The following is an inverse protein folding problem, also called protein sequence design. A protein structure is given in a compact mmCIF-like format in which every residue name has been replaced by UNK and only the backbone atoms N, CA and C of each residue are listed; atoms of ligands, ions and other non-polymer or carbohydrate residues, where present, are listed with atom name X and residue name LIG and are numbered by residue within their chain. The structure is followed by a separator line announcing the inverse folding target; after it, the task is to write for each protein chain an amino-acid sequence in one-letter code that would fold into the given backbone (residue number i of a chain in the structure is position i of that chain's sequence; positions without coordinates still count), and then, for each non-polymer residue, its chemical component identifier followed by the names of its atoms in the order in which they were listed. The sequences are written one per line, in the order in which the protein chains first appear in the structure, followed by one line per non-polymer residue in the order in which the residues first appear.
data_IF_012896595784
#
_entry.id   IF_012896595784
#
_cell.length_a   1.000
_cell.length_b   1.000
_cell.length_c   1.000
_cell.angle_alpha   90.00
_cell.angle_beta   90.00
_cell.angle_gamma   90.00
#
_symmetry.space_group_name_H-M   'P 1'
#
loop_
_entity.id
_entity.type
_entity.pdbx_description
1 polymer ?
#
# COMPACT_ATOMS: atom_id res chain seq x y z
N UNK A 1 -19.29 -10.77 -12.87
CA UNK A 1 -18.38 -11.31 -11.57
C UNK A 1 -17.60 -10.56 -10.70
N UNK A 2 -18.78 -10.37 -9.58
CA UNK A 2 -18.57 -9.43 -8.29
C UNK A 2 -17.10 -9.63 -7.60
N UNK A 3 -16.89 -8.19 -7.91
CA UNK A 3 -15.37 -8.30 -7.37
C UNK A 3 -15.39 -7.56 -6.00
N UNK A 4 -15.87 -8.68 -4.78
CA UNK A 4 -15.80 -8.25 -3.53
C UNK A 4 -14.63 -7.41 -2.87
N UNK A 5 -14.40 -6.29 -2.59
CA UNK A 5 -12.93 -5.92 -1.86
C UNK A 5 -13.56 -6.08 -0.53
N UNK A 6 -12.78 -7.18 -0.27
CA UNK A 6 -12.95 -7.53 1.34
C UNK A 6 -11.88 -6.71 2.10
N UNK A 7 -12.86 -5.66 2.59
CA UNK A 7 -12.32 -5.46 3.52
C UNK A 7 -12.00 -6.00 5.11
N UNK A 8 -10.95 -5.82 5.74
CA UNK A 8 -10.73 -6.38 6.88
C UNK A 8 -11.40 -6.89 7.78
N UNK A 9 -12.39 -7.42 7.62
CA UNK A 9 -13.07 -8.39 8.59
C UNK A 9 -12.28 -9.40 9.02
N UNK A 10 -11.92 -9.62 10.45
CA UNK A 10 -11.68 -10.76 10.29
C UNK A 10 -12.49 -12.38 10.09
N UNK A 11 -12.82 -12.43 8.91
CA UNK A 11 -13.46 -13.45 8.09
C UNK A 11 -12.19 -14.55 8.33
N UNK A 12 -12.35 -15.57 8.42
CA UNK A 12 -11.81 -16.95 8.17
C UNK A 12 -12.22 -17.54 6.91
N UNK A 13 -10.88 -18.12 6.71
CA UNK A 13 -10.75 -18.62 5.29
C UNK A 13 -11.45 -19.22 4.92
N UNK A 14 -12.75 -19.71 5.58
CA UNK A 14 -14.10 -20.47 5.27
C UNK A 14 -13.36 -22.51 5.73
N UNK A 15 -13.98 -23.10 6.45
CA UNK A 15 -13.48 -24.51 6.79
C UNK A 15 -13.75 -25.21 4.80
N UNK A 16 -14.65 -24.81 4.29
CA UNK A 16 -14.96 -25.74 3.05
C UNK A 16 -13.62 -25.47 1.89
N UNK A 17 -12.73 -24.17 2.09
CA UNK A 17 -11.54 -23.75 1.74
C UNK A 17 -10.47 -25.42 1.91
N UNK A 18 -10.41 -25.55 3.01
CA UNK A 18 -9.41 -26.57 3.18
C UNK A 18 -9.82 -27.98 2.63
N UNK A 19 -9.92 -28.50 1.63
CA UNK A 19 -10.08 -29.40 0.97
C UNK A 19 -9.27 -29.68 -0.44
N UNK A 20 -9.09 -30.42 -1.20
CA UNK A 20 -8.96 -31.20 -2.39
C UNK A 20 -8.66 -30.10 -3.00
N UNK A 21 -7.53 -29.89 -3.60
CA UNK A 21 -7.68 -28.77 -4.51
C UNK A 21 -7.23 -27.44 -3.78
N UNK A 22 -7.67 -27.45 -2.26
CA UNK A 22 -7.76 -25.69 -1.89
C UNK A 22 -6.43 -25.68 -0.71
N UNK A 23 -6.43 -25.01 0.38
CA UNK A 23 -5.70 -24.76 1.27
C UNK A 23 -5.05 -26.21 2.01
N UNK A 24 -3.91 -26.09 2.36
CA UNK A 24 -3.10 -26.75 3.44
C UNK A 24 -3.32 -26.33 4.78
N UNK A 25 -4.23 -27.31 5.62
CA UNK A 25 -3.59 -27.07 7.17
C UNK A 25 -2.99 -27.13 7.41
N UNK A 26 -2.19 -26.57 8.46
CA UNK A 26 -0.87 -26.37 8.98
C UNK A 26 -1.34 -26.09 10.13
N UNK A 27 -0.16 -26.76 11.50
CA UNK A 27 -0.02 -26.36 12.38
C UNK A 27 0.96 -25.85 12.91
N UNK A 28 1.27 -25.20 14.52
CA UNK A 28 2.25 -24.76 14.85
C UNK A 28 3.17 -26.14 15.03
N UNK A 29 4.72 -25.82 15.01
CA UNK A 29 5.83 -26.78 14.90
C UNK A 29 5.42 -28.05 13.68
N UNK A 30 4.24 -27.23 12.39
CA UNK A 30 4.59 -28.74 11.41
C UNK A 30 6.03 -28.75 10.93
N UNK A 31 6.70 -29.01 9.99
CA UNK A 31 8.00 -29.41 9.95
C UNK A 31 7.46 -29.42 8.58
N UNK A 32 8.28 -28.39 7.81
CA UNK A 32 8.45 -28.21 6.26
C UNK A 32 9.96 -28.52 5.97
N UNK A 33 9.89 -29.09 3.99
CA UNK A 33 11.32 -29.23 3.73
C UNK A 33 12.22 -30.41 4.31
N UNK A 34 11.86 -31.22 4.75
CA UNK A 34 12.78 -32.38 5.91
C UNK A 34 12.83 -31.75 7.19
N UNK A 35 11.96 -31.21 7.57
CA UNK A 35 12.81 -30.39 9.30
C UNK A 35 13.18 -28.87 8.78
N UNK A 36 13.32 -28.43 7.78
CA UNK A 36 13.98 -27.35 7.34
C UNK A 36 13.14 -26.01 8.28
N UNK A 37 12.29 -26.05 7.88
CA UNK A 37 11.37 -25.31 8.38
C UNK A 37 9.90 -25.60 9.02
N UNK A 38 10.11 -24.90 10.15
CA UNK A 38 9.28 -25.27 11.22
C UNK A 38 8.16 -23.90 11.52
N UNK A 39 6.70 -23.94 11.64
CA UNK A 39 5.97 -23.48 11.43
C UNK A 39 5.27 -22.84 12.89
N UNK A 40 5.49 -21.30 12.91
CA UNK A 40 5.48 -20.77 13.83
C UNK A 40 3.73 -20.23 14.29
N UNK A 41 3.23 -19.01 13.53
CA UNK A 41 1.99 -18.76 13.37
C UNK A 41 1.72 -18.45 12.52
N UNK A 42 0.42 -18.19 11.96
CA UNK A 42 -0.39 -17.76 11.08
C UNK A 42 -0.22 -16.45 10.69
N UNK A 43 0.38 -15.54 9.82
CA UNK A 43 0.82 -14.01 9.62
C UNK A 43 -0.69 -13.62 8.82
N UNK A 44 -0.76 -14.24 7.59
CA UNK A 44 -2.17 -14.06 7.12
C UNK A 44 -2.28 -14.79 5.93
N UNK A 45 -3.59 -14.62 4.98
CA UNK A 45 -4.07 -15.31 4.17
C UNK A 45 -4.60 -14.65 2.60
N UNK A 46 -4.47 -15.16 1.65
CA UNK A 46 -5.37 -14.59 0.34
C UNK A 46 -6.15 -15.32 0.06
N UNK A 47 -7.00 -15.34 -1.23
CA UNK A 47 -7.89 -15.88 -2.49
C UNK A 47 -6.89 -17.69 -2.51
N UNK A 48 -5.68 -17.16 -2.68
CA UNK A 48 -4.70 -18.29 -3.56
C UNK A 48 -3.64 -19.33 -2.43
N UNK A 49 -3.70 -18.32 -1.10
CA UNK A 49 -2.11 -19.14 -0.40
C UNK A 49 -2.63 -18.89 1.32
N UNK A 50 -2.24 -19.65 2.27
CA UNK A 50 -1.84 -19.34 3.50
C UNK A 50 -0.74 -18.50 3.60
N UNK A 51 0.28 -17.47 4.79
CA UNK A 51 1.23 -17.23 4.94
C UNK A 51 1.46 -17.68 6.52
N UNK A 52 2.33 -18.32 6.76
CA UNK A 52 3.18 -18.37 7.70
C UNK A 52 4.68 -17.70 8.37
N UNK A 53 4.49 -17.46 9.59
CA UNK A 53 5.80 -17.42 10.35
C UNK A 53 6.23 -19.03 10.14
N UNK A 54 7.85 -18.81 9.73
CA UNK A 54 8.37 -20.00 10.14
C UNK A 54 9.70 -19.73 10.50
N UNK A 55 10.22 -21.12 10.80
CA UNK A 55 11.89 -21.00 11.86
C UNK A 55 12.56 -21.81 11.03
N UNK A 56 13.39 -21.13 10.23
CA UNK A 56 14.56 -21.62 9.54
C UNK A 56 15.74 -22.19 10.43
N UNK A 57 15.60 -24.26 10.67
CA UNK A 57 16.43 -24.19 11.36
C UNK A 57 18.10 -24.63 10.81
N UNK A 58 18.27 -24.53 9.74
CA UNK A 58 19.76 -24.01 9.59
C UNK A 58 20.45 -22.65 9.26
N UNK A 59 19.58 -21.60 9.28
CA UNK A 59 20.32 -20.33 9.79
C UNK A 59 19.60 -19.67 10.72
N UNK A 60 19.47 -20.66 11.39
CA UNK A 60 18.46 -19.77 12.66
C UNK A 60 17.70 -18.59 12.65
N UNK A 61 16.77 -18.26 11.56
CA UNK A 61 16.13 -17.40 11.46
C UNK A 61 14.76 -16.85 11.41
N UNK A 62 14.23 -16.33 11.29
CA UNK A 62 12.67 -16.38 11.32
C UNK A 62 12.55 -15.79 9.60
N UNK A 63 11.76 -16.58 8.72
CA UNK A 63 11.23 -16.39 7.47
C UNK A 63 9.29 -16.58 7.13
N UNK A 64 9.06 -16.30 5.63
CA UNK A 64 7.24 -16.24 5.43
C UNK A 64 7.44 -17.48 4.88
N UNK A 65 7.10 -18.46 5.12
CA UNK A 65 6.13 -19.46 4.38
C UNK A 65 5.06 -19.13 3.52
N UNK A 66 4.78 -19.23 2.58
CA UNK A 66 3.76 -18.85 1.57
C UNK A 66 3.33 -20.17 1.15
N UNK A 67 2.19 -20.59 1.27
CA UNK A 67 1.54 -21.93 0.76
C UNK A 67 0.61 -21.75 -0.14
N UNK A 68 1.20 -22.59 -1.16
CA UNK A 68 -0.10 -21.95 -2.55
C UNK A 68 -1.18 -23.20 -2.15
N UNK A 69 -2.47 -22.78 -2.72
CA UNK A 69 -3.36 -23.83 -2.99
C UNK A 69 -3.38 -25.05 -3.74
N UNK A 70 -3.88 -26.16 -3.76
CA UNK A 70 -2.97 -27.75 -4.28
C UNK A 70 -3.85 -27.48 -5.25
N UNK A 71 -5.23 -27.01 -6.11
CA UNK A 71 -5.53 -26.67 -7.44
C UNK A 71 -4.69 -26.66 -8.64
N UNK A 72 -4.56 -27.56 -9.85
CA UNK A 72 -3.15 -27.70 -10.89
C UNK A 72 -3.16 -26.01 -11.80
N UNK A 73 -5.29 -25.40 -11.34
CA UNK A 73 -4.98 -23.88 -11.91
C UNK A 73 -4.65 -22.54 -11.37
N UNK A 74 -3.82 -23.51 -9.54
CA UNK A 74 -2.84 -22.49 -9.15
C UNK A 74 -1.74 -22.24 -9.25
N UNK A 75 -1.07 -23.31 -10.00
CA UNK A 75 0.27 -23.45 -10.26
C UNK A 75 0.97 -23.00 -11.10
N UNK A 76 0.38 -22.44 -12.34
CA UNK A 76 1.14 -21.67 -12.89
C UNK A 76 1.32 -20.12 -12.59
N UNK A 77 0.53 -19.72 -11.98
CA UNK A 77 0.53 -18.41 -11.28
C UNK A 77 1.68 -18.55 -9.96
N UNK A 78 1.37 -19.56 -9.40
CA UNK A 78 2.48 -19.34 -8.40
C UNK A 78 4.23 -20.13 -8.78
N UNK A 79 4.02 -20.78 -10.04
CA UNK A 79 5.11 -21.00 -10.61
C UNK A 79 5.91 -19.53 -11.75
N UNK A 80 5.06 -18.82 -12.01
CA UNK A 80 5.13 -17.32 -12.43
C UNK A 80 5.48 -16.66 -11.23
N UNK A 81 5.18 -16.95 -10.34
CA UNK A 81 5.53 -15.93 -9.12
C UNK A 81 7.11 -16.35 -8.28
N UNK A 82 7.43 -17.37 -8.43
CA UNK A 82 8.83 -17.85 -8.50
C UNK A 82 9.94 -17.25 -9.17
N UNK A 83 9.06 -17.42 -10.47
CA UNK A 83 10.43 -17.13 -11.33
C UNK A 83 10.48 -15.88 -11.23
N UNK A 84 9.77 -14.57 -11.35
CA UNK A 84 9.70 -13.41 -10.66
C UNK A 84 10.67 -13.08 -9.46
N UNK A 85 10.09 -13.38 -8.53
CA UNK A 85 10.85 -13.36 -7.34
C UNK A 85 12.20 -14.32 -7.42
N UNK A 86 13.00 -15.12 -8.37
CA UNK A 86 14.05 -16.11 -8.15
C UNK A 86 14.99 -14.79 -8.75
N UNK A 87 14.58 -14.30 -9.98
CA UNK A 87 14.99 -13.21 -11.35
C UNK A 87 15.39 -11.98 -10.21
N UNK A 88 14.53 -11.20 -9.59
CA UNK A 88 14.70 -10.24 -8.25
C UNK A 88 15.70 -10.31 -7.61
N UNK A 89 15.72 -11.88 -6.30
CA UNK A 89 16.78 -12.41 -5.29
C UNK A 89 18.29 -12.69 -6.19
N UNK A 90 17.67 -13.06 -6.89
CA UNK A 90 19.23 -13.29 -7.70
C UNK A 90 20.47 -12.15 -7.94
N UNK A 91 19.55 -11.04 -8.56
CA UNK A 91 20.12 -9.93 -9.11
C UNK A 91 20.46 -8.80 -7.91
N UNK A 92 20.04 -9.03 -6.84
CA UNK A 92 20.25 -8.17 -5.75
C UNK A 92 20.40 -9.17 -4.07
N UNK A 93 21.75 -9.90 -4.40
CA UNK A 93 21.62 -10.74 -3.29
C UNK A 93 22.18 -9.82 -2.15
N UNK A 94 22.33 -8.55 -1.79
CA UNK A 94 22.25 -7.62 -1.13
C UNK A 94 21.41 -7.04 -0.08
N UNK A 95 19.93 -7.58 -1.33
CA UNK A 95 18.64 -6.83 -0.67
C UNK A 95 18.60 -5.91 -0.16
N UNK A 96 19.36 -4.74 -0.99
CA UNK A 96 19.48 -3.29 -0.68
C UNK A 96 18.33 -2.49 -1.57
N UNK A 97 17.57 -3.33 -2.85
CA UNK A 97 16.50 -2.85 -3.10
C UNK A 97 15.13 -2.62 -3.20
N UNK A 98 15.05 -2.63 -1.62
CA UNK A 98 13.46 -2.39 -0.99
C UNK A 98 12.38 -3.67 -1.43
N UNK A 99 13.19 -4.39 -2.17
CA UNK A 99 12.42 -5.76 -2.42
C UNK A 99 12.37 -6.60 -1.61
N UNK A 100 11.45 -7.72 -1.15
CA UNK A 100 11.41 -8.94 -0.33
C UNK A 100 12.22 -10.19 -1.22
N UNK A 101 12.98 -10.67 -0.63
CA UNK A 101 13.94 -11.66 -0.99
C UNK A 101 13.39 -13.27 -0.76
N UNK A 102 13.52 -13.85 -2.14
CA UNK A 102 12.79 -15.16 -2.30
C UNK A 102 14.48 -16.48 -1.91
N UNK A 103 14.15 -16.75 -0.30
CA UNK A 103 15.35 -17.79 0.27
C UNK A 103 15.08 -18.89 -0.61
N UNK A 104 13.97 -19.95 -1.23
CA UNK A 104 13.83 -20.97 -1.00
C UNK A 104 12.53 -21.49 -1.74
N UNK A 105 12.36 -22.32 -2.24
CA UNK A 105 11.08 -23.25 -2.93
C UNK A 105 11.01 -24.19 -2.91
N UNK A 106 9.88 -24.70 -2.64
CA UNK A 106 10.01 -26.57 -2.74
C UNK A 106 8.03 -27.09 -2.77
N UNK A 107 8.27 -28.17 -3.03
CA UNK A 107 6.97 -28.96 -3.29
C UNK A 107 6.02 -29.51 -2.11
N UNK A 108 5.49 -29.48 -1.34
CA UNK A 108 4.74 -30.18 0.24
C UNK A 108 3.69 -30.87 -0.47
N UNK A 109 3.51 -32.39 -0.19
CA UNK A 109 2.80 -32.95 -0.58
C UNK A 109 1.90 -33.39 0.67
N UNK A 110 0.74 -32.69 0.92
CA UNK A 110 -0.62 -32.64 1.91
C UNK A 110 -1.66 -33.47 1.82
N UNK A 111 -2.65 -33.92 2.26
CA UNK A 111 -3.53 -33.99 2.44
C UNK A 111 -5.17 -33.81 1.26
N UNK A 112 -4.96 -32.33 1.15
CA UNK A 112 -5.26 -31.84 -0.13
C UNK A 112 -4.64 -31.37 -1.45
N UNK A 113 -3.45 -32.41 -1.38
CA UNK A 113 -2.75 -32.65 -2.83
C UNK A 113 -1.23 -31.99 -2.79
N UNK A 114 -0.62 -31.43 -3.58
CA UNK A 114 0.95 -30.79 -3.79
C UNK A 114 0.64 -29.78 -4.05
N UNK A 115 1.08 -28.67 -3.20
CA UNK A 115 1.39 -27.25 -2.31
C UNK A 115 2.77 -27.03 -2.91
N UNK A 116 2.89 -25.46 -3.72
CA UNK A 116 3.84 -25.34 -4.24
C UNK A 116 3.99 -24.20 -3.01
N UNK A 117 4.97 -24.08 -2.35
CA UNK A 117 6.05 -23.07 -1.59
C UNK A 117 6.69 -22.66 -1.57
N UNK A 118 6.76 -21.48 -1.02
CA UNK A 118 7.84 -19.97 -1.46
C UNK A 118 8.24 -19.50 0.14
N UNK A 119 9.74 -20.13 0.65
CA UNK A 119 9.86 -19.22 1.65
C UNK A 119 10.64 -17.76 1.28
N UNK A 120 9.96 -16.84 2.03
CA UNK A 120 10.27 -15.61 1.93
C UNK A 120 11.47 -14.59 3.25
N UNK A 121 12.15 -13.80 3.20
CA UNK A 121 12.32 -13.04 4.04
C UNK A 121 11.13 -12.79 5.32
N UNK A 122 11.68 -12.62 6.21
CA UNK A 122 9.97 -12.10 7.51
C UNK A 122 10.76 -10.70 7.53
N UNK A 123 9.28 -9.96 6.86
CA UNK A 123 8.47 -8.29 7.05
C UNK A 123 8.02 -8.01 8.43
N UNK A 124 7.70 -7.02 8.29
CA UNK A 124 6.86 -6.48 9.34
C UNK A 124 5.05 -6.59 9.05
N UNK A 125 4.66 -5.85 9.57
CA UNK A 125 3.55 -4.91 9.21
C UNK A 125 3.00 -4.29 8.01
N UNK A 126 1.96 -4.43 6.82
CA UNK A 126 1.77 -4.02 6.02
C UNK A 126 1.76 -2.48 6.06
N UNK A 127 1.67 -1.41 5.36
CA UNK A 127 1.45 -0.28 4.95
C UNK A 127 -0.19 0.30 5.20
N UNK A 128 -0.60 -0.74 4.63
CA UNK A 128 -2.37 -0.81 5.25
C UNK A 128 -2.74 -0.66 6.98
N UNK A 129 -1.78 -1.37 7.43
CA UNK A 129 -1.79 -1.80 8.78
C UNK A 129 -1.67 -0.70 9.68
N UNK A 130 -0.40 -0.14 9.11
CA UNK A 130 0.16 1.50 9.69
C UNK A 130 -0.87 2.35 9.81
N UNK A 131 -1.36 2.47 8.38
CA UNK A 131 -2.42 3.73 8.00
C UNK A 131 -3.49 3.77 9.27
N UNK A 132 -4.24 1.97 9.61
CA UNK A 132 -5.30 1.67 10.71
C UNK A 132 -4.65 1.76 11.88
N UNK A 133 -3.48 1.96 12.33
CA UNK A 133 -2.37 2.09 13.55
C UNK A 133 -2.35 3.45 13.97
N UNK A 134 -2.44 4.28 12.50
CA UNK A 134 -2.50 5.78 12.91
C UNK A 134 -4.07 6.26 12.82
N UNK A 135 -4.96 5.13 12.84
CA UNK A 135 -6.55 5.63 13.26
C UNK A 135 -6.67 6.43 11.45
N UNK A 136 -6.16 6.16 10.18
CA UNK A 136 -6.81 6.60 9.20
C UNK A 136 -6.75 8.53 9.47
N UNK A 137 -5.34 9.13 10.68
CA UNK A 137 -5.15 10.45 10.32
C UNK A 137 -3.62 10.66 9.59
N UNK A 138 -3.60 12.03 9.21
CA UNK A 138 -2.93 12.45 8.41
C UNK A 138 -1.82 12.28 9.09
N UNK A 139 -0.66 11.48 8.25
CA UNK A 139 0.90 11.26 8.60
C UNK A 139 1.68 12.58 7.78
N UNK A 140 2.60 13.02 9.31
CA UNK A 140 3.70 14.07 8.92
C UNK A 140 4.54 13.69 7.19
N UNK A 141 4.46 14.66 6.29
CA UNK A 141 5.11 14.34 5.20
C UNK A 141 6.60 14.16 5.21
N UNK A 142 7.26 14.66 6.15
CA UNK A 142 8.92 13.55 6.57
C UNK A 142 8.37 12.36 6.20
N UNK A 143 7.43 11.21 7.11
CA UNK A 143 7.31 9.82 7.31
C UNK A 143 7.17 9.61 6.06
N UNK A 144 5.70 9.92 5.02
CA UNK A 144 5.81 10.23 3.89
C UNK A 144 5.99 10.15 3.26
N UNK A 145 7.30 10.66 2.98
CA UNK A 145 8.67 10.92 1.88
C UNK A 145 9.62 9.41 2.18
N UNK A 146 10.02 9.37 3.63
CA UNK A 146 10.82 8.21 4.00
C UNK A 146 10.56 6.89 3.22
N UNK A 147 9.10 6.41 3.53
CA UNK A 147 8.25 5.69 2.88
C UNK A 147 8.67 5.53 1.47
N UNK A 148 7.82 6.92 0.64
CA UNK A 148 8.30 6.90 -0.80
C UNK A 148 9.55 6.29 -1.24
N UNK A 149 10.17 7.13 -0.73
CA UNK A 149 11.81 6.77 -0.76
C UNK A 149 12.14 5.50 -1.39
N UNK A 150 11.31 4.22 -0.51
CA UNK A 150 11.80 3.03 -0.02
C UNK A 150 10.79 2.32 -1.49
N UNK A 151 9.89 2.69 -1.86
CA UNK A 151 8.76 2.27 -2.55
C UNK A 151 9.77 3.05 -4.55
N UNK A 152 10.24 4.32 -4.46
CA UNK A 152 10.85 4.63 -5.44
C UNK A 152 12.06 3.74 -6.13
N UNK A 153 13.02 3.37 -4.80
CA UNK A 153 14.29 2.84 -4.98
C UNK A 153 13.45 1.39 -5.78
N UNK A 154 12.58 0.88 -5.44
CA UNK A 154 12.27 -0.70 -5.67
C UNK A 154 11.63 -0.51 -7.11
N UNK A 155 10.89 0.51 -6.86
CA UNK A 155 10.46 0.68 -8.54
C UNK A 155 11.28 0.83 -9.98
N UNK A 156 12.35 1.82 -9.17
CA UNK A 156 13.64 2.07 -10.20
C UNK A 156 14.54 0.78 -10.55
N UNK A 157 14.56 -0.34 -9.81
CA UNK A 157 15.37 -1.69 -9.77
C UNK A 157 14.20 -1.95 -10.88
N UNK A 158 13.16 -2.29 -10.83
CA UNK A 158 12.54 -3.47 -11.27
C UNK A 158 12.20 -2.60 -12.59
N UNK A 159 11.79 -1.67 -12.79
CA UNK A 159 11.62 -0.83 -14.32
C UNK A 159 12.73 -0.84 -15.32
N UNK A 160 13.78 -0.06 -14.61
CA UNK A 160 15.54 -0.31 -15.43
C UNK A 160 16.35 -0.87 -15.52
N UNK A 161 16.20 -1.86 -14.15
CA UNK A 161 17.10 -2.62 -14.33
C UNK A 161 16.74 -4.65 -14.58
N UNK A 162 15.18 -4.38 -14.54
CA UNK A 162 14.78 -5.71 -14.23
C UNK A 162 13.93 -6.36 -15.93
N UNK A 163 13.11 -5.01 -16.02
CA UNK A 163 12.08 -4.61 -16.89
C UNK A 163 10.91 -5.78 -16.73
N UNK A 164 10.37 -5.35 -14.99
CA UNK A 164 9.79 -5.84 -14.36
C UNK A 164 8.36 -4.98 -13.96
N UNK A 165 6.75 -5.29 -14.65
CA UNK A 165 6.14 -3.92 -13.95
C UNK A 165 5.33 -5.05 -13.08
N UNK A 166 4.81 -4.11 -11.40
CA UNK A 166 4.78 -4.83 -10.64
C UNK A 166 2.96 -5.38 -10.92
N UNK A 167 2.17 -4.05 -11.26
CA UNK A 167 0.55 -4.14 -12.12
C UNK A 167 -0.37 -4.39 -10.42
N UNK A 168 0.32 -4.68 -9.62
CA UNK A 168 -0.84 -4.84 -8.42
C UNK A 168 -0.60 -3.67 -7.06
N UNK A 169 0.36 -2.85 -7.46
CA UNK A 169 0.95 -1.75 -6.26
C UNK A 169 -0.59 -1.18 -5.45
N UNK A 170 -0.44 -1.29 -3.75
CA UNK A 170 -1.04 -0.83 -2.79
C UNK A 170 -0.31 -0.74 -1.48
N UNK A 171 -1.39 -0.50 -0.39
CA UNK A 171 -0.61 -0.95 0.80
C UNK A 171 -0.31 -1.69 1.32
N UNK A 172 -1.55 -2.89 1.16
CA UNK A 172 -1.60 -4.19 1.56
C UNK A 172 0.18 -4.77 1.00
N UNK A 173 0.61 -4.76 -0.48
CA UNK A 173 1.67 -5.45 -1.08
C UNK A 173 3.02 -4.70 -0.62
N UNK A 174 3.19 -3.14 0.60
CA UNK A 174 4.51 -3.13 0.76
C UNK A 174 4.55 -3.08 2.32
N UNK A 175 5.41 -3.97 2.80
CA UNK A 175 5.64 -4.45 4.62
C UNK A 175 6.98 -3.54 5.25
N UNK A 176 6.14 -3.13 6.21
CA UNK A 176 7.70 -2.29 6.95
C UNK A 176 8.56 -3.54 7.24
N UNK A 177 10.19 -3.26 7.97
CA UNK A 177 10.98 -4.49 7.90
C UNK A 177 10.36 -4.83 9.38
N UNK A 178 9.86 -4.24 10.33
CA UNK A 178 9.48 -4.78 11.85
C UNK A 178 8.24 -4.62 12.15
N UNK A 179 7.57 -5.66 12.57
CA UNK A 179 6.13 -5.14 12.96
C UNK A 179 6.35 -3.74 13.97
N UNK A 180 5.22 -3.22 14.02
CA UNK A 180 4.29 -1.80 14.79
C UNK A 180 4.49 -2.01 16.17
N UNK A 181 4.49 -3.12 16.42
CA UNK A 181 4.41 -3.82 18.35
C UNK A 181 5.65 -4.33 18.07
N UNK A 182 6.32 -4.44 19.04
CA UNK A 182 7.62 -5.18 19.26
C UNK A 182 7.63 -6.17 19.65
N UNK A 183 6.18 -6.37 20.53
CA UNK A 183 6.02 -7.95 21.34
C UNK A 183 5.64 -8.74 20.33
N UNK A 184 5.25 -8.44 19.12
CA UNK A 184 4.38 -9.48 18.10
C UNK A 184 5.90 -9.40 17.31
N UNK A 185 7.24 -9.03 17.51
CA UNK A 185 8.32 -9.12 16.29
C UNK A 185 8.89 -10.47 16.76
N UNK A 186 9.32 -11.54 16.09
CA UNK A 186 9.74 -12.70 16.13
C UNK A 186 11.17 -12.38 16.96
N UNK A 187 11.55 -11.62 15.87
CA UNK A 187 13.01 -11.21 16.32
C UNK A 187 13.22 -10.14 17.19
N UNK A 188 12.74 -8.97 17.65
CA UNK A 188 12.44 -8.24 18.72
C UNK A 188 12.15 -8.54 19.95
N UNK A 189 11.10 -9.47 19.80
CA UNK A 189 10.08 -9.71 20.96
C UNK A 189 11.51 -10.75 21.72
N UNK A 190 12.37 -11.35 21.61
CA UNK A 190 13.11 -12.45 22.16
C UNK A 190 12.65 -13.81 22.42
N UNK A 191 11.30 -13.99 21.66
CA UNK A 191 10.52 -15.58 21.91
C UNK A 191 11.38 -16.10 21.11
N UNK A 192 11.74 -17.40 22.13
CA UNK A 192 12.20 -18.72 21.29
C UNK A 192 11.62 -19.52 20.14
N UNK A 193 11.79 -20.11 19.36
CA UNK A 193 11.05 -20.39 18.67
C UNK A 193 10.67 -22.26 18.62
N UNK A 194 9.49 -22.36 18.95
CA UNK A 194 8.48 -23.46 18.95
C UNK A 194 8.90 -24.54 17.80
N UNK A 195 9.90 -25.18 18.49
CA UNK A 195 10.69 -26.75 17.61
C UNK A 195 9.96 -28.01 18.00
N UNK A 196 9.11 -28.07 18.88
CA UNK A 196 8.37 -29.21 18.76
C UNK A 196 6.67 -28.74 19.19
N UNK A 197 5.98 -30.18 19.06
CA UNK A 197 4.66 -29.42 19.42
C UNK A 197 4.38 -29.44 21.18
N UNK A 198 3.91 -28.77 21.69
CA UNK A 198 3.55 -28.56 22.86
C UNK A 198 2.94 -29.80 23.85
N UNK A 199 3.59 -30.41 24.35
CA UNK A 199 3.01 -32.05 25.37
C UNK A 199 1.58 -31.58 25.81
N UNK A 200 0.61 -31.35 25.48
CA UNK A 200 -0.57 -31.34 25.84
C UNK A 200 -1.64 -31.65 24.91
N UNK A 201 -2.81 -32.87 24.92
CA UNK A 201 -4.26 -33.23 24.59
C UNK A 201 -4.24 -33.86 23.22
N UNK A 202 -4.12 -34.86 23.19
CA UNK A 202 -4.75 -36.12 22.09
C UNK A 202 -6.11 -35.55 21.45
N UNK A 203 -6.56 -34.80 21.70
CA UNK A 203 -7.61 -34.10 21.12
C UNK A 203 -7.87 -32.89 20.54
N UNK A 204 -6.98 -32.53 19.59
CA UNK A 204 -7.28 -31.33 18.76
C UNK A 204 -7.11 -30.14 19.41
N UNK A 205 -5.69 -29.52 19.73
CA UNK A 205 -5.35 -28.10 20.25
C UNK A 205 -6.41 -27.54 21.09
N UNK A 206 -5.40 -26.15 21.39
CA UNK A 206 -6.00 -24.84 22.01
C UNK A 206 -6.70 -24.06 21.27
N UNK A 207 -7.53 -24.61 20.07
CA UNK A 207 -8.43 -23.77 19.46
C UNK A 207 -9.03 -23.34 20.70
N UNK A 208 -8.94 -21.78 20.63
CA UNK A 208 -9.64 -20.90 21.64
C UNK A 208 -11.06 -21.22 20.91
N UNK A 209 -11.75 -21.99 22.39
CA UNK A 209 -13.36 -22.53 21.74
C UNK A 209 -14.10 -21.54 21.05
N UNK A 210 -14.62 -22.09 19.97
CA UNK A 210 -15.02 -20.94 18.99
C UNK A 210 -16.45 -20.36 19.93
N UNK A 211 -16.89 -20.84 20.92
CA UNK A 211 -17.77 -20.41 21.79
C UNK A 211 -16.85 -19.39 22.66
N UNK A 212 -15.91 -19.52 23.07
CA UNK A 212 -14.59 -18.24 23.77
C UNK A 212 -14.36 -17.28 22.72
N UNK A 213 -13.71 -17.61 21.37
CA UNK A 213 -13.53 -16.48 20.48
C UNK A 213 -15.33 -15.44 19.77
N UNK A 214 -16.57 -16.30 19.86
CA UNK A 214 -17.36 -15.39 20.27
C UNK A 214 -18.02 -14.61 21.04
N UNK A 215 -17.38 -15.20 22.07
CA UNK A 215 -17.60 -14.73 24.05
C UNK A 215 -16.87 -13.26 23.74
N UNK A 216 -16.05 -13.44 23.66
CA UNK A 216 -14.61 -12.59 23.52
C UNK A 216 -15.33 -11.44 22.72
N UNK A 217 -15.45 -11.57 21.57
CA UNK A 217 -16.25 -10.96 20.56
C UNK A 217 -17.33 -9.85 20.71
N UNK A 218 -18.28 -11.06 21.00
CA UNK A 218 -19.44 -10.46 21.33
C UNK A 218 -19.20 -9.50 22.55
N UNK A 219 -18.12 -9.90 23.76
CA UNK A 219 -17.89 -8.89 24.84
C UNK A 219 -17.08 -7.42 24.35
N UNK A 220 -16.37 -7.85 23.44
CA UNK A 220 -15.72 -6.56 22.90
C UNK A 220 -16.71 -5.13 21.88
N UNK A 221 -17.74 -6.33 21.39
CA UNK A 221 -19.16 -5.79 20.60
C UNK A 221 -19.73 -4.89 21.23
N UNK A 222 -19.90 -5.49 22.44
CA UNK A 222 -20.94 -5.18 23.71
C UNK A 222 -20.43 -3.83 24.15
N UNK A 223 -18.84 -3.61 24.27
CA UNK A 223 -18.16 -2.26 25.17
C UNK A 223 -18.10 -1.52 23.94
N UNK A 224 -17.83 -1.74 23.04
CA UNK A 224 -17.77 -0.83 21.75
C UNK A 224 -19.61 0.40 21.63
N UNK A 225 -20.28 -0.71 21.84
CA UNK A 225 -22.02 -0.23 22.44
C UNK A 225 -21.99 0.35 23.27
N UNK A 226 -21.27 -0.18 24.29
CA UNK A 226 -21.92 0.90 25.21
C UNK A 226 -20.62 1.96 25.60
N UNK A 227 -19.59 1.96 25.10
CA UNK A 227 -18.60 3.14 25.03
C UNK A 227 -19.80 4.13 23.80
N UNK A 228 -19.94 3.63 23.36
CA UNK A 228 -20.82 4.33 21.90
C UNK A 228 -22.05 4.95 22.55
N UNK A 229 -22.84 4.25 23.70
CA UNK A 229 -23.79 4.70 23.89
C UNK A 229 -23.20 5.66 25.65
N UNK A 230 -22.20 5.67 26.22
CA UNK A 230 -21.60 6.16 26.95
C UNK A 230 -21.60 8.11 26.52
N UNK A 231 -20.68 7.79 25.31
CA UNK A 231 -20.63 9.16 24.32
C UNK A 231 -22.06 9.70 23.87
N UNK A 232 -23.30 9.08 23.56
CA UNK A 232 -24.29 9.50 23.52
C UNK A 232 -25.21 10.17 24.36
N UNK A 233 -24.60 9.89 26.00
CA UNK A 233 -25.22 10.07 26.92
C UNK A 233 -23.88 11.02 28.11
N UNK A 234 -23.16 11.91 27.06
CA UNK A 234 -22.41 12.70 27.85
C UNK A 234 -21.19 12.21 28.61
N UNK A 235 -21.03 10.59 28.62
CA UNK A 235 -20.00 10.24 29.54
C UNK A 235 -18.50 10.30 28.40
N UNK A 236 -17.29 10.48 29.62
CA UNK A 236 -16.21 11.09 29.16
C UNK A 236 -15.46 9.34 29.22
N UNK A 237 -14.91 8.89 28.20
CA UNK A 237 -14.12 7.92 27.88
C UNK A 237 -13.06 8.47 28.07
N UNK A 238 -11.89 7.30 28.73
CA UNK A 238 -10.65 7.26 29.23
C UNK A 238 -9.68 7.59 27.75
N UNK A 239 -9.41 8.76 27.72
CA UNK A 239 -8.36 9.20 26.00
C UNK A 239 -7.87 7.82 25.58
N UNK A 240 -7.69 7.06 24.88
CA UNK A 240 -7.19 5.97 24.03
C UNK A 240 -5.48 7.02 23.94
N UNK A 241 -4.82 6.56 24.72
CA UNK A 241 -3.06 7.24 24.47
C UNK A 241 -3.02 7.07 23.06
N UNK A 242 -2.11 8.30 23.10
CA UNK A 242 -1.88 8.69 21.32
C UNK A 242 -0.67 7.74 21.09
N UNK A 243 -1.24 6.97 19.93
CA UNK A 243 -0.62 6.02 19.63
C UNK A 243 0.13 6.89 19.00
N UNK A 244 1.79 7.15 19.30
CA UNK A 244 2.43 7.90 18.62
C UNK A 244 3.36 6.76 17.48
N UNK A 245 3.43 7.13 16.47
CA UNK A 245 4.18 6.67 15.60
C UNK A 245 5.78 6.64 15.80
N UNK A 246 6.10 7.76 16.83
CA UNK A 246 7.77 7.42 17.38
C UNK A 246 8.38 6.53 17.41
N UNK A 247 9.59 5.81 17.21
CA UNK A 247 9.84 4.58 17.35
C UNK A 247 9.68 3.24 16.18
N UNK A 248 9.09 3.98 15.17
CA UNK A 248 8.78 2.78 14.15
C UNK A 248 9.81 2.77 13.14
N UNK A 249 10.19 1.91 12.16
CA UNK A 249 11.39 1.95 11.85
C UNK A 249 10.52 2.21 10.23
N UNK A 250 9.93 2.79 9.64
CA UNK A 250 9.40 3.40 8.33
C UNK A 250 10.00 2.57 7.34
N UNK A 251 11.43 2.15 7.30
CA UNK A 251 11.81 1.15 6.08
C UNK A 251 11.23 0.20 5.64
N UNK A 252 11.06 -0.35 3.99
CA UNK A 252 9.70 -1.26 3.80
C UNK A 252 10.44 -1.52 2.79
N UNK A 253 9.81 -2.45 2.01
CA UNK A 253 9.84 -2.91 1.08
C UNK A 253 8.50 -3.60 0.42
N UNK A 254 8.43 -4.05 -1.20
CA UNK A 254 7.65 -4.17 -1.92
C UNK A 254 7.49 -5.78 -2.12
N UNK A 255 6.07 -6.04 -1.57
CA UNK A 255 6.32 -7.57 -1.77
C UNK A 255 4.62 -7.78 -2.75
N UNK A 256 4.47 -9.82 -2.71
CA UNK A 256 3.12 -9.97 -3.68
C UNK A 256 3.72 -9.82 -5.21
N UNK A 257 4.57 -10.61 -5.90
CA UNK A 257 4.86 -10.33 -7.29
C UNK A 257 3.93 -11.17 -8.48
N UNK A 258 2.82 -11.90 -7.36
CA UNK A 258 2.42 -13.40 -8.16
C UNK A 258 1.00 -11.92 -9.36
N UNK A 259 1.12 -11.24 -9.34
CA UNK A 259 0.23 -10.07 -10.44
C UNK A 259 1.58 -9.47 -11.61
N UNK A 260 2.86 -9.63 -10.97
CA UNK A 260 3.89 -9.14 -11.82
C UNK A 260 4.42 -9.61 -13.70
N UNK A 261 4.59 -8.56 -14.35
CA UNK A 261 4.98 -8.84 -15.70
C UNK A 261 6.01 -8.70 -15.87
N UNK A 262 6.78 -8.95 -17.36
CA UNK A 262 7.69 -8.34 -18.01
C UNK A 262 7.21 -7.48 -19.09
N UNK A 263 7.86 -5.80 -19.38
CA UNK A 263 7.33 -5.58 -19.83
C UNK A 263 7.19 -5.53 -21.22
N UNK A 264 7.82 -6.81 -21.63
CA UNK A 264 7.96 -7.00 -22.94
C UNK A 264 6.98 -8.75 -23.52
N UNK A 265 6.14 -9.20 -22.31
CA UNK A 265 5.76 -10.41 -21.61
C UNK A 265 4.34 -9.59 -21.34
N UNK A 266 3.51 -9.37 -21.89
CA UNK A 266 2.51 -8.78 -21.30
C UNK A 266 1.06 -9.33 -20.93
N UNK A 267 0.42 -9.83 -20.22
CA UNK A 267 0.12 -11.01 -20.29
C UNK A 267 -1.58 -11.22 -20.05
N UNK A 268 -2.44 -9.67 -19.60
CA UNK A 268 -3.24 -9.43 -18.56
C UNK A 268 -3.79 -8.02 -19.08
N UNK A 269 -4.74 -7.75 -19.82
CA UNK A 269 -5.42 -6.27 -20.15
C UNK A 269 -5.76 -5.31 -18.96
N UNK A 270 -6.28 -6.50 -17.96
CA UNK A 270 -6.78 -6.02 -16.92
C UNK A 270 -6.21 -5.88 -15.61
N UNK A 271 -4.96 -5.22 -15.14
CA UNK A 271 -4.31 -5.32 -14.14
C UNK A 271 -4.87 -4.29 -12.89
N UNK A 272 -3.88 -4.17 -11.68
CA UNK A 272 -4.34 -2.92 -10.50
C UNK A 272 -5.51 -3.01 -9.79
N UNK A 273 -5.20 -2.93 -8.46
CA UNK A 273 -6.39 -2.76 -7.36
C UNK A 273 -7.11 -1.75 -8.09
N UNK A 274 -8.84 -1.62 -7.93
CA UNK A 274 -9.23 -0.65 -8.71
C UNK A 274 -9.03 0.78 -8.26
N UNK A 275 -8.96 1.01 -6.78
CA UNK A 275 -8.49 2.43 -6.01
C UNK A 275 -7.58 2.80 -6.25
N UNK A 276 -6.20 1.98 -7.09
CA UNK A 276 -4.96 2.42 -7.43
C UNK A 276 -4.50 2.11 -9.34
N UNK A 277 -5.76 2.07 -10.06
CA UNK A 277 -5.91 1.46 -11.33
C UNK A 277 -5.91 2.97 -11.83
N UNK A 278 -4.95 2.90 -13.24
CA UNK A 278 -4.31 4.19 -14.03
C UNK A 278 -5.56 3.95 -15.04
N UNK A 279 -5.81 5.52 -15.40
CA UNK A 279 -6.33 6.18 -16.55
C UNK A 279 -6.57 4.98 -18.15
N UNK A 280 -4.87 4.52 -18.49
CA UNK A 280 -4.75 4.05 -19.40
C UNK A 280 -5.19 2.44 -19.34
N UNK A 281 -5.28 2.16 -17.82
CA UNK A 281 -5.89 0.45 -17.78
C UNK A 281 -7.35 0.49 -18.53
N UNK A 282 -8.09 1.65 -17.62
CA UNK A 282 -9.58 1.86 -17.63
C UNK A 282 -9.91 1.92 -19.22
N UNK A 283 -9.33 2.89 -19.98
CA UNK A 283 -9.48 3.50 -21.23
C UNK A 283 -8.63 2.32 -22.01
N UNK A 284 -8.51 0.54 -21.67
CA UNK A 284 -7.53 0.26 -22.66
C UNK A 284 -6.94 0.69 -23.58
N UNK A 285 -6.21 1.34 -23.33
CA UNK A 285 -4.52 2.27 -24.20
C UNK A 285 -3.62 1.53 -24.42
N UNK A 286 -3.39 0.33 -23.88
CA UNK A 286 -2.03 -0.13 -23.14
C UNK A 286 -1.38 0.37 -21.85
N UNK A 287 -0.36 -0.29 -21.85
CA UNK A 287 0.22 -0.18 -20.51
C UNK A 287 1.68 -0.43 -20.16
N UNK A 288 2.36 -0.01 -19.72
CA UNK A 288 3.56 0.22 -19.44
C UNK A 288 3.98 0.48 -17.84
N UNK A 289 5.54 0.52 -17.72
CA UNK A 289 6.22 1.05 -16.23
C UNK A 289 5.05 2.54 -15.46
N UNK A 290 4.73 3.07 -15.93
CA UNK A 290 3.72 4.24 -15.86
C UNK A 290 2.40 3.53 -15.28
N UNK A 291 2.51 2.36 -14.96
CA UNK A 291 0.93 1.98 -13.97
C UNK A 291 1.35 1.69 -13.01
N UNK A 292 2.33 1.42 -12.50
CA UNK A 292 3.16 1.54 -10.93
C UNK A 292 3.56 2.92 -10.17
N UNK A 293 3.60 3.73 -11.22
CA UNK A 293 4.27 5.17 -10.67
C UNK A 293 2.71 6.11 -10.70
N UNK A 294 1.59 5.79 -11.05
CA UNK A 294 -0.05 6.31 -11.10
C UNK A 294 -0.24 5.43 -9.35
N UNK A 295 -0.06 4.01 -9.74
CA UNK A 295 -0.45 3.37 -8.18
C UNK A 295 0.32 4.03 -6.89
N UNK A 296 1.92 4.09 -7.25
CA UNK A 296 2.50 5.52 -6.47
C UNK A 296 1.88 6.53 -5.46
N UNK A 297 1.18 7.34 -6.39
CA UNK A 297 1.15 8.38 -6.73
C UNK A 297 -0.36 8.52 -5.63
N UNK A 298 -1.25 7.39 -5.66
CA UNK A 298 -2.37 7.29 -5.20
C UNK A 298 -1.89 6.82 -3.36
N UNK A 299 -0.84 6.11 -3.26
CA UNK A 299 -0.02 5.60 -2.63
C UNK A 299 0.14 6.48 -1.40
N UNK A 300 1.10 7.51 -1.99
CA UNK A 300 1.60 8.20 -1.52
C UNK A 300 0.38 9.68 -1.04
N UNK A 301 -0.42 9.80 -1.31
CA UNK A 301 -1.80 10.23 -1.21
C UNK A 301 -2.41 10.03 0.46
N UNK A 302 -2.57 8.26 0.10
CA UNK A 302 -3.31 7.66 0.88
C UNK A 302 -2.26 7.80 2.30
N UNK A 303 -1.20 7.47 1.92
CA UNK A 303 -0.55 7.59 3.28
C UNK A 303 -0.34 8.95 3.99
N UNK A 304 -0.13 9.98 3.34
CA UNK A 304 -0.58 11.24 3.41
C UNK A 304 -2.07 11.60 4.23
N UNK A 305 -2.85 10.73 3.69
CA UNK A 305 -4.09 11.94 4.43
C UNK A 305 -4.67 10.86 4.91
N UNK A 306 -4.79 9.36 5.33
CA UNK A 306 -5.41 8.62 5.32
C UNK A 306 -6.53 8.10 4.69
N UNK A 307 -6.93 8.55 3.62
CA UNK A 307 -7.65 7.98 2.38
C UNK A 307 -7.45 7.69 1.50
N UNK A 308 -8.18 6.76 0.65
CA UNK A 308 -7.82 6.57 -0.55
C UNK A 308 -8.13 7.63 -1.48
N UNK A 309 -7.71 7.75 -2.34
CA UNK A 309 -7.68 8.77 -3.20
C UNK A 309 -8.68 8.69 -4.41
N UNK A 310 -8.88 7.86 -4.79
CA UNK A 310 -10.02 7.44 -5.46
C UNK A 310 -10.74 6.35 -4.91
N UNK A 311 -12.56 6.34 -5.13
CA UNK A 311 -13.17 5.10 -4.27
C UNK A 311 -14.44 5.27 -5.32
N UNK A 312 -14.13 4.81 -6.43
CA UNK A 312 -15.33 4.87 -7.36
C UNK A 312 -16.65 4.07 -6.97
N UNK A 313 -17.57 4.72 -7.56
CA UNK A 313 -18.89 3.78 -7.29
C UNK A 313 -20.01 3.86 -8.40
N UNK A 314 -20.27 2.52 -8.54
CA UNK A 314 -21.70 2.52 -9.98
C UNK A 314 -22.76 3.61 -9.29
N UNK A 315 -23.40 3.97 -10.27
CA UNK A 315 -23.98 4.76 -9.99
C UNK A 315 -25.80 4.04 -10.81
N UNK A 316 -26.50 4.83 -11.04
CA UNK A 316 -28.20 4.17 -11.88
C UNK A 316 -27.93 4.13 -12.88
N UNK A 317 -26.56 5.22 -13.66
CA UNK A 317 -26.66 5.64 -15.36
C UNK A 317 -25.60 5.56 -15.83
N UNK A 318 -24.70 5.63 -14.66
CA UNK A 318 -23.15 5.42 -15.07
C UNK A 318 -22.07 3.84 -14.46
N UNK A 319 -20.97 3.88 -15.11
CA UNK A 319 -20.36 2.58 -14.45
C UNK A 319 -19.43 3.11 -12.99
N UNK A 320 -19.27 2.29 -11.95
CA UNK A 320 -17.91 2.39 -11.94
C UNK A 320 -16.65 3.02 -12.37
N UNK A 321 -16.31 2.58 -13.07
CA UNK A 321 -15.11 3.08 -14.37
C UNK A 321 -15.30 4.56 -14.76
N UNK A 322 -16.69 5.24 -15.31
CA UNK A 322 -16.83 6.16 -15.62
C UNK A 322 -17.08 6.84 -14.38
N UNK A 323 -17.24 7.00 -13.36
CA UNK A 323 -17.25 7.42 -12.09
C UNK A 323 -15.76 7.67 -11.37
N UNK A 324 -15.22 6.18 -12.36
CA UNK A 324 -13.57 6.60 -11.47
C UNK A 324 -12.73 7.32 -12.46
N UNK A 325 -13.16 8.03 -13.95
CA UNK A 325 -13.02 8.87 -14.73
C UNK A 325 -13.00 10.19 -14.25
N UNK A 326 -14.19 10.44 -13.67
CA UNK A 326 -14.60 11.66 -13.34
C UNK A 326 -14.08 12.35 -11.57
N UNK A 327 -13.86 11.15 -11.37
CA UNK A 327 -12.98 11.37 -10.16
C UNK A 327 -11.59 12.01 -10.02
N UNK A 328 -10.85 11.45 -11.16
CA UNK A 328 -9.81 11.89 -11.46
C UNK A 328 -9.54 13.27 -12.26
N UNK A 329 -10.74 13.59 -13.08
CA UNK A 329 -10.76 14.48 -13.43
C UNK A 329 -11.10 16.11 -12.77
N UNK A 330 -12.16 15.37 -11.98
CA UNK A 330 -12.22 16.66 -10.61
C UNK A 330 -11.01 17.07 -9.91
N UNK A 331 -10.31 15.91 -9.56
CA UNK A 331 -9.10 15.93 -8.57
C UNK A 331 -7.26 16.93 -9.77
N UNK A 332 -7.38 16.41 -10.72
CA UNK A 332 -6.48 16.30 -11.63
C UNK A 332 -6.63 17.24 -12.74
N UNK A 333 -7.87 17.88 -13.08
CA UNK A 333 -8.52 18.53 -14.19
C UNK A 333 -8.93 17.93 -15.43
N UNK A 334 -9.25 18.57 -16.35
CA UNK A 334 -9.84 18.00 -17.41
C UNK A 334 -9.06 17.33 -18.18
N UNK A 335 -9.07 15.72 -18.28
CA UNK A 335 -8.78 14.69 -19.03
C UNK A 335 -8.14 15.46 -20.43
N UNK A 336 -6.66 15.60 -21.19
CA UNK A 336 -6.38 15.58 -22.34
C UNK A 336 -6.91 14.81 -23.79
N UNK A 337 -8.01 15.67 -24.55
CA UNK A 337 -8.54 15.17 -25.24
C UNK A 337 -8.08 13.69 -26.17
N UNK A 338 -6.96 13.85 -26.61
CA UNK A 338 -6.20 12.58 -27.37
C UNK A 338 -5.74 11.53 -26.38
N UNK A 339 -5.99 11.59 -25.01
CA UNK A 339 -6.04 10.45 -23.52
C UNK A 339 -7.53 9.93 -24.02
N UNK A 340 -8.28 10.96 -23.73
CA UNK A 340 -9.93 10.71 -23.14
C UNK A 340 -10.41 9.71 -24.23
N UNK A 341 -9.76 10.19 -25.68
CA UNK A 341 -10.61 8.90 -26.68
C UNK A 341 -9.50 8.15 -27.55
N UNK A 342 -8.43 7.97 -27.10
CA UNK A 342 -7.51 7.09 -27.38
C UNK A 342 -7.00 5.88 -27.35
N UNK A 343 -8.36 5.16 -25.96
CA UNK A 343 -8.13 4.23 -25.58
C UNK A 343 -9.37 3.16 -26.46
N UNK A 344 -9.21 2.05 -26.46
CA UNK A 344 -9.93 0.74 -26.91
C UNK A 344 -11.03 0.52 -26.50
N UNK A 345 -11.76 1.20 -24.92
CA UNK A 345 -12.84 1.22 -24.27
C UNK A 345 -13.52 3.09 -24.10
N UNK A 346 -12.60 3.88 -24.15
CA UNK A 346 -12.66 5.46 -24.57
C UNK A 346 -14.20 5.64 -25.12
N UNK A 347 -14.91 4.98 -25.91
CA UNK A 347 -15.87 4.92 -26.45
C UNK A 347 -17.54 4.54 -25.52
N UNK A 348 -17.06 3.84 -24.39
CA UNK A 348 -17.98 3.26 -23.31
C UNK A 348 -17.94 4.88 -22.61
N UNK A 349 -17.27 5.62 -22.80
CA UNK A 349 -17.33 6.92 -21.17
C UNK A 349 -17.29 8.19 -22.13
N UNK A 350 -16.44 8.05 -23.14
CA UNK A 350 -16.55 9.88 -23.25
C UNK A 350 -17.16 10.06 -24.89
N UNK A 351 -17.21 11.09 -24.92
CA UNK A 351 -17.81 11.82 -26.23
C UNK A 351 -16.76 12.14 -27.24
N UNK A 352 -17.14 12.72 -28.21
CA UNK A 352 -16.00 13.13 -29.75
C UNK A 352 -15.00 14.35 -28.79
N UNK A 353 -15.29 14.94 -28.00
CA UNK A 353 -15.17 16.11 -27.70
C UNK A 353 -13.92 16.01 -26.09
N UNK A 354 -14.20 14.48 -25.79
CA UNK A 354 -13.27 14.08 -24.33
C UNK A 354 -14.31 14.35 -23.25
N UNK A 355 -15.38 14.42 -23.26
CA UNK A 355 -16.44 14.99 -22.02
C UNK A 355 -17.20 14.06 -21.56
N UNK A 356 -17.25 13.84 -20.48
CA UNK A 356 -17.56 12.20 -20.27
C UNK A 356 -19.45 12.14 -20.37
N UNK A 357 -20.27 10.55 -20.83
CA UNK A 357 -21.30 11.03 -21.72
C UNK A 357 -22.34 11.14 -20.35
N UNK A 358 -22.28 10.39 -18.98
CA UNK A 358 -23.68 10.30 -18.10
C UNK A 358 -22.72 11.25 -16.91
N UNK A 359 -21.68 11.45 -16.35
CA UNK A 359 -20.98 12.22 -15.60
C UNK A 359 -20.84 13.56 -16.44
N UNK A 360 -22.04 14.50 -16.41
CA UNK A 360 -21.77 15.84 -16.84
C UNK A 360 -21.29 17.30 -16.38
N UNK A 361 -21.84 17.02 -15.11
CA UNK A 361 -21.47 17.76 -13.96
C UNK A 361 -20.13 17.26 -13.25
N UNK A 362 -18.63 17.77 -13.09
CA UNK A 362 -17.91 17.37 -12.74
C UNK A 362 -17.86 18.86 -11.42
N UNK A 363 -17.29 18.31 -10.34
CA UNK A 363 -17.02 19.10 -8.89
C UNK A 363 -15.98 19.41 -8.97
N UNK A 364 -14.77 20.49 -10.05
CA UNK A 364 -13.41 20.13 -9.66
C UNK A 364 -13.07 20.99 -7.90
N UNK A 365 -11.84 20.20 -7.38
CA UNK A 365 -11.30 20.52 -6.58
C UNK A 365 -10.08 20.63 -6.59
N UNK A 366 -9.14 21.30 -6.58
CA UNK A 366 -7.98 21.47 -7.03
C UNK A 366 -6.74 20.57 -5.55
N UNK A 367 -6.14 19.58 -5.98
CA UNK A 367 -5.46 18.92 -4.97
C UNK A 367 -5.25 20.02 -3.86
N UNK A 368 -4.21 20.68 -4.13
CA UNK A 368 -3.71 21.72 -2.99
C UNK A 368 -5.06 22.44 -2.15
N UNK A 369 -6.03 22.75 -2.91
CA UNK A 369 -7.01 23.08 -2.04
C UNK A 369 -7.54 22.16 -1.02
N UNK A 370 -7.77 21.16 -1.36
CA UNK A 370 -8.25 19.84 -0.90
C UNK A 370 -7.71 19.71 0.48
N UNK A 371 -6.09 19.62 0.37
CA UNK A 371 -4.79 19.17 1.62
C UNK A 371 -5.31 20.33 2.11
N UNK A 372 -5.63 21.47 2.07
CA UNK A 372 -5.54 22.76 2.88
C UNK A 372 -7.21 22.64 3.65
N UNK A 373 -7.76 22.40 3.05
CA UNK A 373 -9.54 23.03 3.35
C UNK A 373 -9.60 21.58 4.25
N UNK A 374 -9.63 20.41 3.37
CA UNK A 374 -10.60 18.91 4.07
C UNK A 374 -9.13 18.92 5.33
N UNK A 375 -7.88 18.53 4.95
CA UNK A 375 -6.77 18.03 5.85
C UNK A 375 -5.90 18.66 6.23
N UNK A 376 -6.35 20.08 6.60
CA UNK A 376 -5.71 20.60 7.06
C UNK A 376 -3.66 20.79 7.23
N UNK A 377 -3.53 20.39 5.47
CA UNK A 377 -2.11 21.05 5.70
C UNK A 377 -1.99 22.15 5.48
N UNK A 378 -0.53 22.46 5.80
CA UNK A 378 0.02 24.24 5.38
C UNK A 378 -0.43 24.57 3.80
N UNK A 379 -0.53 25.58 3.56
CA UNK A 379 -0.42 26.05 2.34
C UNK A 379 0.95 25.56 1.52
N UNK A 380 2.26 25.98 2.21
CA UNK A 380 3.28 25.21 1.63
C UNK A 380 3.65 23.67 1.51
N UNK A 381 3.29 23.19 2.47
CA UNK A 381 3.08 21.58 2.28
C UNK A 381 2.16 21.33 1.57
N UNK A 382 0.91 21.50 1.01
CA UNK A 382 -0.50 21.19 0.19
C UNK A 382 0.26 21.52 -1.09
N UNK A 383 0.77 23.15 -1.22
CA UNK A 383 1.56 23.29 -2.55
C UNK A 383 2.36 22.24 -3.11
N UNK A 384 3.63 22.16 -1.88
CA UNK A 384 4.37 21.33 -2.49
C UNK A 384 4.52 19.83 -2.93
N UNK A 385 3.42 19.34 -1.84
CA UNK A 385 3.05 17.69 -2.37
C UNK A 385 2.25 17.72 -3.52
N UNK A 386 1.00 18.47 -3.55
CA UNK A 386 0.21 18.60 -4.79
C UNK A 386 0.62 18.94 -5.96
N UNK A 387 2.03 19.55 -6.23
CA UNK A 387 3.14 19.92 -7.24
C UNK A 387 3.49 18.37 -7.52
N UNK A 388 4.28 17.59 -6.49
CA UNK A 388 4.83 16.08 -6.77
C UNK A 388 3.59 15.55 -7.25
N UNK A 389 2.50 15.22 -6.67
CA UNK A 389 1.42 14.56 -7.18
C UNK A 389 1.19 14.89 -8.66
N UNK A 390 0.92 15.68 -9.13
CA UNK A 390 0.48 16.12 -10.35
C UNK A 390 1.08 15.91 -10.75
N UNK A 391 2.68 15.78 -11.05
CA UNK A 391 3.43 15.26 -11.85
C UNK A 391 3.17 13.64 -12.08
N UNK A 392 3.16 13.10 -11.11
CA UNK A 392 3.28 11.69 -11.28
C UNK A 392 2.11 11.09 -11.86
N UNK A 393 1.06 11.63 -11.43
CA UNK A 393 -0.66 11.66 -11.88
C UNK A 393 -0.98 11.93 -13.45
N UNK A 394 0.02 12.32 -14.31
CA UNK A 394 -0.16 13.16 -15.32
C UNK A 394 -0.92 12.07 -16.06
N UNK A 395 -2.07 12.32 -16.96
CA UNK A 395 -3.21 11.50 -17.77
C UNK A 395 -2.12 10.93 -18.77
N UNK A 396 -1.33 11.70 -19.36
CA UNK A 396 -0.42 11.01 -20.36
C UNK A 396 0.76 10.07 -19.71
N UNK A 397 0.66 8.57 -20.14
CA UNK A 397 1.60 7.70 -19.12
C UNK A 397 3.12 8.38 -19.37
N UNK A 398 3.15 8.85 -20.81
CA UNK A 398 4.17 9.17 -21.51
C UNK A 398 5.33 10.53 -20.97
N UNK A 399 4.46 11.43 -20.18
CA UNK A 399 4.66 12.25 -19.63
C UNK A 399 5.44 12.13 -18.10
N UNK A 400 4.32 11.38 -17.34
CA UNK A 400 4.72 10.82 -16.06
C UNK A 400 6.39 10.51 -15.58
N UNK A 401 6.65 11.57 -14.81
CA UNK A 401 8.36 10.71 -14.22
C UNK A 401 8.70 9.43 -14.14
N UNK A 402 9.76 8.72 -14.49
CA UNK A 402 10.03 7.28 -13.91
C UNK A 402 10.66 7.27 -12.45
N UNK A 403 10.40 6.32 -11.44
CA UNK A 403 11.17 6.26 -10.24
C UNK A 403 12.23 6.90 -9.96
N UNK A 404 13.36 6.75 -10.48
CA UNK A 404 14.78 7.39 -10.76
C UNK A 404 14.22 9.10 -10.75
N UNK A 405 13.63 9.51 -11.45
CA UNK A 405 13.30 11.05 -11.88
C UNK A 405 12.36 11.48 -10.15
N UNK A 406 11.63 10.94 -10.11
CA UNK A 406 10.80 11.30 -8.17
C UNK A 406 12.06 10.74 -7.27
N UNK A 407 12.64 10.10 -7.62
CA UNK A 407 14.22 10.02 -6.39
C UNK A 407 14.57 11.41 -6.40
N UNK A 408 15.00 11.94 -7.50
CA UNK A 408 15.60 13.79 -7.76
C UNK A 408 14.73 14.54 -7.00
N UNK A 409 13.63 14.39 -6.97
CA UNK A 409 12.75 15.33 -6.77
C UNK A 409 12.97 16.20 -5.32
N UNK A 410 12.79 17.49 -5.51
CA UNK A 410 12.75 18.39 -4.69
C UNK A 410 11.76 18.10 -3.30
N UNK A 411 10.43 17.44 -3.27
CA UNK A 411 9.92 17.34 -2.76
C UNK A 411 10.27 16.22 -1.67
N UNK A 412 10.75 15.13 -2.29
CA UNK A 412 11.58 14.13 -1.60
C UNK A 412 12.71 14.43 -0.89
N UNK A 413 13.73 15.26 -0.96
CA UNK A 413 15.03 15.88 -0.77
C UNK A 413 14.49 17.33 -0.55
N UNK A 414 14.07 17.44 0.63
CA UNK A 414 13.86 19.19 1.11
C UNK A 414 14.69 19.64 1.46
N UNK A 415 15.86 19.41 1.85
CA UNK A 415 17.44 19.47 2.39
C UNK A 415 18.27 19.93 1.18
N UNK A 416 18.14 19.48 0.02
CA UNK A 416 18.68 20.09 -1.24
C UNK A 416 18.14 20.93 -1.71
N UNK A 417 17.44 21.53 -0.74
CA UNK A 417 17.10 23.24 -1.63
C UNK A 417 18.07 24.29 -1.22
N UNK A 418 18.65 25.13 -2.31
CA UNK A 418 19.35 26.35 -1.67
C UNK A 418 19.30 27.44 -0.76
N UNK A 419 19.59 27.28 0.23
CA UNK A 419 19.83 27.94 1.45
C UNK A 419 19.32 29.41 1.42
N UNK A 420 19.51 29.62 -0.03
CA UNK A 420 19.36 31.24 -0.65
C UNK A 420 18.30 31.90 -0.79
N UNK A 421 16.92 31.04 -0.69
CA UNK A 421 16.12 32.10 -1.32
C UNK A 421 14.74 32.11 0.41
N UNK A 422 14.99 31.38 1.71
CA UNK A 422 14.72 31.74 2.27
C UNK A 422 15.50 33.30 3.54
N UNK A 423 16.50 33.81 3.25
CA UNK A 423 16.60 35.37 3.76
C UNK A 423 15.99 36.17 2.98
N UNK A 424 15.50 36.65 2.09
CA UNK A 424 14.99 37.29 1.74
C UNK A 424 13.48 37.65 1.30
N UNK A 425 12.50 36.98 2.55
CA UNK A 425 11.57 37.21 2.97
C UNK A 425 11.58 38.06 4.14
N UNK A 426 12.55 38.46 5.04
CA UNK A 426 12.55 39.05 5.85
C UNK A 426 13.02 40.10 6.56
N UNK A 427 13.27 40.64 5.15
CA UNK A 427 14.22 41.87 5.50
C UNK A 427 13.42 43.06 4.83
N UNK A 428 12.43 43.16 3.79
CA UNK A 428 11.25 44.20 3.95
C UNK A 428 10.38 44.71 4.13
N UNK A 429 10.29 45.33 5.27
CA UNK A 429 9.20 46.44 5.98
C UNK A 429 9.60 46.83 7.40
N UNK A 430 10.61 47.54 7.60
CA UNK A 430 10.46 48.54 8.44
C UNK A 430 11.17 50.32 7.79
N UNK A 431 9.90 50.45 7.93
CA UNK A 431 10.15 51.82 7.27
C UNK A 431 9.69 52.79 8.98
N UNK A 432 10.92 52.94 9.12
CA UNK A 432 10.64 53.93 10.31
C UNK A 432 10.47 55.37 9.88
N UNK A 433 9.39 55.88 10.15
CA UNK A 433 8.56 57.10 10.53
C UNK A 433 9.59 58.39 11.60
N UNK A 434 10.48 58.66 11.03
CA UNK A 434 11.59 59.66 12.22
C UNK A 434 10.90 61.05 11.48
N UNK A 435 10.32 61.91 12.31
CA UNK A 435 9.99 63.19 12.78
C UNK A 435 11.27 63.99 13.29
N UNK A 436 12.15 64.88 11.87
CA UNK A 436 12.56 65.97 12.90
C UNK A 436 13.34 66.97 11.80
N UNK A 437 13.12 68.17 11.83
CA UNK A 437 13.61 69.51 11.79
C UNK A 437 14.28 69.64 10.30
N UNK A 438 13.36 70.53 9.17
CA UNK A 438 14.19 71.00 8.55
C UNK A 438 13.21 72.81 8.68
N UNK A 439 14.54 73.38 8.92
CA UNK A 439 14.50 74.91 8.98
C UNK A 439 13.98 76.02 8.06
N UNK A 440 12.90 76.58 8.04
CA UNK A 440 12.65 77.62 7.40
C UNK A 440 13.47 78.73 7.51
N UNK A 441 13.95 79.18 6.18
CA UNK A 441 14.82 80.42 6.19
C UNK A 441 13.49 81.44 4.89
N UNK A 442 13.60 82.22 5.37
CA UNK A 442 12.80 83.55 4.70
C UNK A 442 14.11 83.75 4.36
N UNK A 443 14.33 84.69 3.06
CA UNK A 443 13.21 85.08 1.67
C UNK A 443 14.35 86.09 1.11
N UNK A 444 13.80 86.08 -0.50
CA UNK A 444 14.33 87.26 -1.81
C UNK A 444 15.32 86.75 -1.79
#
# INVERSE_FOLDING_TARGET
MSCSSSSGSEDDEGIDSYRKGGYHAVRIADHFAGGRYVAQRKLGWGQFSTVWLAYDTRTSKYVSLKIQKSAPQFAEAALHEIEVLSVISDSDPSSSKCIVQLIDHFKHAGPNGQHLCMVLEFLGDSLLRLIKYNRYRVLELNKVREICKCILVALDYLHRELNIIHTDLKPENILLLSTIDPTKDPVRSGQAPILERPEGNPNGGTTMNLIEKKLKRRARRAVSRISERRVSMGGATPKPEDRKLDGIDLRCKIVDFGNACWADRQFMEEIQTRQYRAPEVILQSGYSYSVDMWSFGCIAFELATGDMMFTPKGGQDYSEDEDHLALMMELLGKMPRKIAIGGARSKDYFDRHGDLKRIRRLKFWSLDRLLVEKYKFTEADAQSFAEFLSLVLDFAPEKRPTAQQCLQHPWLNPRNLPQTEMKNKTEVEKVNVGMSKLQIRVGK
#
